data_IF_218295177101
#
_entry.id   IF_218295177101
#
_cell.length_a   1.000
_cell.length_b   1.000
_cell.length_c   1.000
_cell.angle_alpha   90.00
_cell.angle_beta   90.00
_cell.angle_gamma   90.00
#
_symmetry.space_group_name_H-M   'P 1'
#
loop_
_entity.id
_entity.type
_entity.pdbx_description
1 polymer ?
#
# COMPACT_ATOMS: atom_id res chain seq x y z
N UNK A 1 -21.34 -3.95 13.87
CA UNK A 1 -20.12 -4.09 13.06
C UNK A 1 -19.87 -2.69 12.89
N UNK A 2 -19.15 -1.75 13.22
CA UNK A 2 -18.36 -0.75 12.50
C UNK A 2 -17.88 -0.31 11.49
N UNK A 3 -18.12 -0.51 10.33
CA UNK A 3 -17.35 0.03 9.20
C UNK A 3 -16.65 1.44 9.34
N UNK A 4 -15.45 0.88 9.26
CA UNK A 4 -14.38 1.91 9.27
C UNK A 4 -14.07 2.91 8.27
N UNK A 5 -14.89 3.64 8.30
CA UNK A 5 -14.90 4.75 6.79
C UNK A 5 -13.65 5.67 7.55
N UNK A 6 -12.80 6.15 6.29
CA UNK A 6 -11.60 7.27 6.15
C UNK A 6 -12.19 8.43 6.24
N UNK A 7 -11.56 9.24 7.26
CA UNK A 7 -12.14 10.64 8.16
C UNK A 7 -10.89 11.34 7.09
N UNK A 8 -9.85 10.81 6.51
CA UNK A 8 -9.51 12.08 5.22
C UNK A 8 -9.39 11.67 3.78
N UNK A 9 -10.01 10.61 3.23
CA UNK A 9 -10.17 9.97 2.18
C UNK A 9 -11.30 10.05 1.32
N UNK A 10 -11.49 11.12 0.69
CA UNK A 10 -12.74 10.88 -0.40
C UNK A 10 -12.80 10.08 -1.02
N UNK A 11 -13.83 8.98 -1.57
CA UNK A 11 -13.91 8.42 -2.83
C UNK A 11 -15.06 8.79 -3.83
N UNK A 12 -14.56 8.92 -4.88
CA UNK A 12 -15.22 9.99 -5.61
C UNK A 12 -15.71 8.52 -6.73
N UNK A 13 -16.88 8.36 -7.15
CA UNK A 13 -17.40 7.48 -7.88
C UNK A 13 -18.48 8.56 -9.13
N UNK A 14 -18.67 8.04 -10.16
CA UNK A 14 -19.16 8.34 -11.38
C UNK A 14 -18.48 9.58 -12.34
N UNK A 15 -17.21 9.81 -12.31
CA UNK A 15 -16.39 10.10 -12.93
C UNK A 15 -16.30 10.36 -14.71
N UNK A 16 -16.40 11.41 -15.22
CA UNK A 16 -16.36 11.00 -16.83
C UNK A 16 -15.22 10.33 -17.23
N UNK A 17 -15.33 9.18 -17.92
CA UNK A 17 -14.14 8.10 -18.56
C UNK A 17 -14.34 8.29 -20.27
N UNK A 18 -14.91 9.34 -20.59
CA UNK A 18 -14.44 9.77 -21.81
C UNK A 18 -12.90 10.60 -21.97
N UNK A 19 -13.10 11.10 -20.64
CA UNK A 19 -11.80 12.21 -20.86
C UNK A 19 -10.85 11.58 -20.37
N UNK A 20 -9.72 12.63 -20.62
CA UNK A 20 -8.07 11.72 -20.10
C UNK A 20 -8.36 11.98 -18.72
N UNK A 21 -7.93 10.67 -17.89
CA UNK A 21 -7.52 11.03 -16.37
C UNK A 21 -6.63 11.64 -15.79
N UNK A 22 -5.66 12.56 -16.60
CA UNK A 22 -5.24 13.82 -16.34
C UNK A 22 -5.68 14.57 -16.32
N UNK A 23 -6.56 15.27 -17.13
CA UNK A 23 -7.52 16.29 -17.39
C UNK A 23 -9.03 15.92 -15.97
N UNK A 24 -9.23 15.15 -16.01
CA UNK A 24 -9.81 14.80 -14.77
C UNK A 24 -9.22 15.14 -13.57
N UNK A 25 -8.34 14.58 -13.35
CA UNK A 25 -7.56 14.40 -12.30
C UNK A 25 -7.38 16.43 -11.68
N UNK A 26 -6.59 16.72 -12.76
CA UNK A 26 -6.53 18.42 -12.99
C UNK A 26 -7.52 18.95 -12.39
N UNK A 27 -9.01 18.83 -12.61
CA UNK A 27 -9.81 19.66 -13.14
C UNK A 27 -10.41 19.12 -11.39
N UNK A 28 -10.37 17.96 -10.85
CA UNK A 28 -10.84 17.14 -9.73
C UNK A 28 -9.84 18.00 -8.83
N UNK A 29 -9.00 18.16 -8.79
CA UNK A 29 -7.91 18.71 -7.74
C UNK A 29 -8.40 20.16 -7.57
N UNK A 30 -8.55 21.18 -8.87
CA UNK A 30 -8.67 22.04 -8.80
C UNK A 30 -10.17 22.55 -7.92
N UNK A 31 -11.15 21.68 -7.97
CA UNK A 31 -12.70 21.66 -7.44
C UNK A 31 -12.16 21.86 -5.81
N UNK A 32 -11.21 20.46 -5.32
CA UNK A 32 -11.25 19.88 -4.14
C UNK A 32 -10.37 20.90 -3.13
N UNK A 33 -9.13 21.49 -3.59
CA UNK A 33 -8.82 22.46 -3.29
C UNK A 33 -9.12 23.88 -2.72
N UNK A 34 -10.49 24.07 -3.26
CA UNK A 34 -11.36 25.69 -2.58
C UNK A 34 -11.61 24.95 -1.02
N UNK A 35 -11.95 23.66 -0.63
CA UNK A 35 -12.29 23.23 0.41
C UNK A 35 -11.26 22.47 1.37
N UNK A 36 -10.09 21.62 1.35
CA UNK A 36 -9.26 21.06 1.24
C UNK A 36 -8.28 21.03 1.05
N UNK A 37 -6.79 21.50 1.57
CA UNK A 37 -5.70 20.85 1.25
C UNK A 37 -5.41 19.08 0.50
N UNK A 38 -5.07 19.05 -0.64
CA UNK A 38 -5.22 17.46 -1.00
C UNK A 38 -3.90 17.61 -1.04
N UNK A 39 -3.29 15.92 -0.11
CA UNK A 39 -2.02 14.72 -0.46
C UNK A 39 -2.10 14.89 -1.16
N UNK A 40 -3.10 13.71 -2.11
CA UNK A 40 -2.84 12.90 -2.98
C UNK A 40 -4.35 12.57 -3.92
N UNK A 41 -4.19 11.99 -5.08
CA UNK A 41 -5.29 12.06 -5.99
C UNK A 41 -4.87 10.77 -6.44
N UNK A 42 -5.49 9.85 -6.25
CA UNK A 42 -5.17 8.35 -7.06
C UNK A 42 -6.73 8.32 -7.79
N UNK A 43 -6.17 7.66 -9.39
CA UNK A 43 -6.90 7.91 -10.30
C UNK A 43 -6.52 6.21 -11.29
N UNK A 44 -7.19 5.50 -11.80
CA UNK A 44 -6.46 4.64 -12.76
C UNK A 44 -7.86 4.29 -14.00
N UNK A 45 -6.72 3.87 -15.13
CA UNK A 45 -7.70 3.84 -16.39
C UNK A 45 -7.84 1.94 -16.52
N UNK A 46 -7.60 0.89 -15.36
CA UNK A 46 -7.72 -0.49 -14.66
C UNK A 46 -9.45 -0.15 -15.23
N UNK A 47 -9.75 -1.46 -15.84
CA UNK A 47 -11.15 -1.34 -16.04
C UNK A 47 -12.24 -1.59 -14.77
N UNK A 48 -11.87 -2.56 -13.36
CA UNK A 48 -12.51 -2.24 -12.53
C UNK A 48 -12.50 -0.84 -11.86
N UNK A 49 -11.47 0.26 -11.77
CA UNK A 49 -11.72 1.55 -11.31
C UNK A 49 -11.94 2.99 -12.33
N UNK A 50 -12.33 2.06 -13.23
CA UNK A 50 -12.45 3.03 -13.96
C UNK A 50 -13.65 4.93 -13.81
N UNK A 51 -13.47 5.84 -14.23
CA UNK A 51 -14.75 7.01 -13.33
C UNK A 51 -14.49 6.87 -12.02
N UNK A 52 -13.22 6.48 -11.48
CA UNK A 52 -13.26 5.99 -9.75
C UNK A 52 -11.72 7.11 -9.54
N UNK A 53 -12.14 7.45 -8.39
CA UNK A 53 -10.78 8.30 -7.43
C UNK A 53 -11.01 8.58 -5.84
N UNK A 54 -9.75 8.31 -5.27
CA UNK A 54 -9.62 8.68 -4.31
C UNK A 54 -8.82 9.62 -3.62
N UNK A 55 -9.14 10.54 -2.93
CA UNK A 55 -8.82 12.05 -2.42
C UNK A 55 -7.98 11.48 -1.22
N UNK A 56 -6.44 11.53 -0.97
CA UNK A 56 -6.29 11.75 0.38
C UNK A 56 -6.11 13.74 0.72
N UNK A 57 -6.62 13.87 1.72
CA UNK A 57 -6.44 15.06 2.31
C UNK A 57 -5.61 15.30 3.12
N UNK A 58 -5.21 16.23 3.50
CA UNK A 58 -4.67 16.54 4.49
C UNK A 58 -5.60 17.12 6.26
N UNK A 59 -6.45 16.75 6.21
CA UNK A 59 -7.25 17.17 7.04
C UNK A 59 -8.16 16.57 7.38
N UNK A 60 -8.78 15.96 8.27
CA UNK A 60 -10.11 15.25 9.04
C UNK A 60 -11.57 15.44 8.33
N UNK A 61 -11.53 16.16 7.35
CA UNK A 61 -12.80 17.26 7.37
C UNK A 61 -13.79 16.33 6.00
N UNK A 62 -13.58 15.32 5.84
CA UNK A 62 -14.09 14.32 4.66
C UNK A 62 -15.80 14.54 4.22
N UNK A 63 -16.26 14.47 5.92
CA UNK A 63 -17.68 14.71 6.20
C UNK A 63 -17.97 16.05 5.94
N UNK A 64 -17.69 17.15 6.26
CA UNK A 64 -18.07 18.29 6.13
C UNK A 64 -17.78 18.82 4.78
N UNK A 65 -17.23 18.44 3.84
CA UNK A 65 -17.19 18.63 2.26
C UNK A 65 -17.84 18.00 1.61
N UNK A 66 -18.54 16.84 2.06
CA UNK A 66 -19.82 15.76 1.31
C UNK A 66 -20.65 16.90 0.55
N UNK A 67 -21.01 17.51 1.52
CA UNK A 67 -22.64 18.35 0.80
C UNK A 67 -22.05 19.25 -0.48
N UNK A 68 -20.79 19.30 -0.18
CA UNK A 68 -20.70 20.33 -1.80
C UNK A 68 -20.09 19.50 -2.67
N UNK A 69 -19.59 18.24 -2.89
CA UNK A 69 -19.04 17.37 -3.72
C UNK A 69 -20.19 15.92 -4.25
N UNK A 70 -21.15 15.61 -3.35
CA UNK A 70 -21.86 14.29 -3.51
C UNK A 70 -23.15 15.08 -4.36
N UNK A 71 -23.30 14.59 -4.95
CA UNK A 71 -24.79 14.79 -6.30
C UNK A 71 -23.88 16.35 -7.11
N UNK A 72 -22.89 16.77 -7.24
CA UNK A 72 -22.78 17.61 -7.84
C UNK A 72 -22.05 17.57 -9.28
N UNK A 73 -23.14 18.35 -10.38
CA UNK A 73 -22.37 18.26 -11.95
C UNK A 73 -20.64 18.22 -11.99
N UNK A 74 -20.02 17.50 -12.51
CA UNK A 74 -19.03 18.27 -12.72
C UNK A 74 -18.33 17.46 -14.23
N UNK A 75 -17.58 17.85 -14.98
CA UNK A 75 -17.04 17.18 -16.26
C UNK A 75 -18.52 16.45 -17.24
N UNK A 76 -19.28 16.85 -17.73
CA UNK A 76 -20.58 16.27 -17.66
C UNK A 76 -21.44 14.89 -16.75
N UNK A 77 -21.17 14.89 -15.89
CA UNK A 77 -21.90 13.56 -14.80
C UNK A 77 -21.67 14.39 -13.43
N UNK A 78 -22.63 13.71 -12.92
CA UNK A 78 -23.11 13.82 -11.32
C UNK A 78 -22.43 12.91 -10.68
N UNK A 79 -21.30 13.61 -10.45
CA UNK A 79 -20.30 12.69 -9.45
C UNK A 79 -21.19 12.27 -8.03
N UNK A 80 -20.78 10.98 -7.28
CA UNK A 80 -21.34 10.66 -5.91
C UNK A 80 -19.59 10.68 -5.15
N UNK A 81 -19.20 11.40 -4.54
CA UNK A 81 -18.71 11.29 -3.34
C UNK A 81 -19.05 11.14 -1.94
N UNK A 82 -18.41 10.12 -0.93
CA UNK A 82 -18.52 9.67 0.07
C UNK A 82 -17.07 9.18 1.05
N UNK A 83 -17.05 9.03 2.05
CA UNK A 83 -15.76 8.43 2.54
C UNK A 83 -15.58 6.93 2.22
N UNK A 84 -13.92 7.26 1.74
CA UNK A 84 -13.57 5.96 1.34
C UNK A 84 -13.58 4.74 2.62
N UNK A 85 -13.83 3.33 2.47
CA UNK A 85 -13.62 2.38 3.24
C UNK A 85 -12.61 2.59 3.93
N UNK A 86 -11.36 2.70 2.98
CA UNK A 86 -9.36 2.59 3.94
C UNK A 86 -8.78 3.83 2.96
N UNK A 87 -7.65 4.15 3.67
CA UNK A 87 -6.72 5.00 2.50
C UNK A 87 -6.36 4.66 1.47
N UNK A 88 -6.88 3.98 0.81
CA UNK A 88 -6.62 3.40 -0.67
C UNK A 88 -6.01 4.95 -1.46
N UNK A 89 -5.48 5.92 -1.12
CA UNK A 89 -4.27 6.66 -1.41
C UNK A 89 -3.07 6.58 -1.06
N UNK A 90 -2.77 6.03 0.41
CA UNK A 90 -1.87 5.83 0.90
C UNK A 90 -1.04 4.58 0.60
N UNK A 91 -1.53 3.47 -0.14
CA UNK A 91 -1.02 2.55 -0.25
C UNK A 91 -1.09 1.75 1.39
N UNK A 92 -1.50 -0.04 1.27
CA UNK A 92 -0.98 -0.21 3.00
C UNK A 92 0.56 0.14 3.20
N UNK A 93 0.25 0.67 4.03
CA UNK A 93 1.72 1.96 4.61
C UNK A 93 2.78 0.04 4.51
N UNK A 94 3.73 0.65 3.97
CA UNK A 94 4.76 -0.08 3.88
C UNK A 94 5.33 -0.14 5.24
N UNK A 95 5.16 -1.34 5.98
CA UNK A 95 6.02 -2.07 7.30
C UNK A 95 7.27 -0.97 7.07
N UNK A 96 7.83 0.14 7.69
CA UNK A 96 9.04 0.44 7.81
C UNK A 96 9.84 0.19 9.08
N UNK A 97 10.67 -0.85 7.73
CA UNK A 97 11.81 -2.02 8.75
C UNK A 97 12.80 -0.83 8.90
N UNK A 98 13.19 -0.08 10.51
CA UNK A 98 13.79 0.25 10.70
C UNK A 98 15.12 -0.23 10.84
N UNK A 99 15.22 -1.39 10.40
CA UNK A 99 16.42 -2.35 10.87
C UNK A 99 17.05 -3.14 9.76
N UNK A 100 17.63 -3.05 9.69
CA UNK A 100 18.69 -3.61 8.35
C UNK A 100 18.71 -5.32 7.88
N UNK A 101 18.36 -6.03 9.61
CA UNK A 101 17.94 -7.38 9.59
C UNK A 101 16.80 -7.75 9.43
N UNK A 102 16.13 -8.93 9.08
CA UNK A 102 14.98 -8.92 9.01
C UNK A 102 15.33 -10.89 9.39
N UNK A 103 14.86 -11.26 10.19
CA UNK A 103 14.25 -12.44 10.88
C UNK A 103 13.54 -13.34 10.04
N UNK A 104 13.28 -14.82 9.69
CA UNK A 104 12.59 -15.50 9.19
C UNK A 104 12.48 -16.78 10.74
N UNK A 105 11.50 -17.03 10.78
CA UNK A 105 10.96 -18.42 11.73
C UNK A 105 9.86 -19.08 11.10
N UNK A 106 10.06 -20.65 11.78
CA UNK A 106 8.99 -21.04 11.25
C UNK A 106 9.05 -22.04 10.17
N UNK A 107 11.29 -22.34 9.67
CA UNK A 107 11.71 -23.34 8.89
C UNK A 107 11.60 -24.35 9.04
N UNK A 108 10.91 -24.88 8.22
CA UNK A 108 10.67 -26.32 7.74
C UNK A 108 12.30 -26.98 7.84
N UNK A 109 12.15 -28.38 8.41
CA UNK A 109 13.56 -28.72 8.51
C UNK A 109 14.44 -29.15 7.29
N UNK A 110 13.53 -29.55 6.27
CA UNK A 110 14.21 -29.70 4.91
C UNK A 110 15.24 -28.61 4.19
N UNK A 111 14.63 -27.11 4.48
CA UNK A 111 15.19 -26.05 3.82
C UNK A 111 16.11 -25.35 4.34
N UNK A 112 17.36 -25.17 3.52
CA UNK A 112 18.45 -24.91 3.50
C UNK A 112 18.74 -23.62 3.66
N UNK A 113 20.02 -23.29 3.73
CA UNK A 113 19.90 -22.00 4.22
C UNK A 113 20.24 -21.36 2.24
N UNK A 114 20.94 -22.30 1.15
CA UNK A 114 20.81 -21.93 -0.38
C UNK A 114 19.66 -21.39 -0.31
N UNK A 115 18.19 -22.28 -0.33
CA UNK A 115 17.03 -22.60 -0.26
C UNK A 115 16.71 -20.79 -0.01
N UNK A 116 16.78 -20.05 1.08
CA UNK A 116 16.96 -18.67 1.45
C UNK A 116 17.70 -17.92 0.96
N UNK A 117 18.70 -18.03 0.84
CA UNK A 117 19.84 -17.51 -0.52
C UNK A 117 18.96 -17.11 -1.72
N UNK A 118 18.67 -17.83 -2.06
CA UNK A 118 18.01 -18.22 -3.66
C UNK A 118 16.49 -17.07 -3.58
N UNK A 119 15.80 -17.15 -2.34
CA UNK A 119 14.77 -16.35 -2.17
C UNK A 119 14.95 -14.80 -2.24
N UNK A 120 16.06 -14.68 -1.45
CA UNK A 120 16.43 -13.12 -1.27
C UNK A 120 17.90 -12.97 -1.92
N UNK A 121 18.49 -13.56 -2.84
CA UNK A 121 19.21 -13.01 -4.08
C UNK A 121 18.34 -11.62 -4.99
N UNK A 122 17.18 -12.31 -5.10
CA UNK A 122 16.90 -11.24 -6.24
C UNK A 122 16.32 -9.50 -5.58
N UNK A 123 16.41 -9.58 -4.27
CA UNK A 123 16.60 -8.37 -3.73
C UNK A 123 17.57 -7.48 -3.58
N UNK A 124 18.02 -6.35 -3.83
CA UNK A 124 18.84 -5.61 -3.67
C UNK A 124 19.59 -5.25 -2.27
N UNK A 125 20.97 -5.24 -1.75
CA UNK A 125 21.56 -5.23 -0.90
C UNK A 125 22.10 -6.30 0.06
N UNK A 126 21.73 -7.59 -0.25
CA UNK A 126 22.06 -8.55 0.61
C UNK A 126 23.36 -8.89 1.10
N UNK A 127 23.61 -8.34 2.66
CA UNK A 127 25.01 -8.83 2.94
C UNK A 127 25.12 -10.13 3.41
N UNK A 128 24.68 -10.43 3.90
CA UNK A 128 24.71 -12.18 4.29
C UNK A 128 23.40 -13.10 4.77
N UNK A 129 23.45 -13.97 5.50
CA UNK A 129 22.41 -15.18 5.72
C UNK A 129 22.68 -15.72 7.00
N UNK A 130 22.44 -15.93 8.11
CA UNK A 130 22.73 -16.73 9.59
C UNK A 130 21.71 -17.42 9.55
N UNK A 131 21.97 -18.66 9.19
CA UNK A 131 20.80 -19.85 9.22
C UNK A 131 21.24 -20.46 11.00
N UNK A 132 20.44 -20.99 11.26
CA UNK A 132 20.37 -21.53 12.46
C UNK A 132 19.56 -22.53 12.55
N UNK A 133 19.54 -23.45 11.76
CA UNK A 133 18.83 -24.94 11.85
C UNK A 133 17.98 -25.44 12.55
N UNK A 134 18.98 -25.70 14.01
CA UNK A 134 18.55 -26.38 15.28
C UNK A 134 17.63 -25.33 15.95
N UNK A 135 17.27 -24.00 15.44
CA UNK A 135 16.02 -23.35 15.51
C UNK A 135 15.26 -22.57 15.16
N UNK A 136 15.38 -23.45 14.09
CA UNK A 136 14.29 -23.12 12.42
C UNK A 136 14.58 -21.69 12.53
N UNK A 137 15.34 -20.95 12.47
CA UNK A 137 15.36 -19.29 12.36
C UNK A 137 16.56 -19.22 11.59
N UNK A 138 16.25 -17.43 10.74
CA UNK A 138 17.70 -17.37 9.91
C UNK A 138 17.72 -16.37 10.29
N UNK A 139 18.61 -15.48 10.04
CA UNK A 139 18.94 -13.50 10.20
C UNK A 139 18.95 -13.35 8.61
N UNK A 140 18.78 -12.66 7.90
CA UNK A 140 19.03 -12.02 6.78
C UNK A 140 19.27 -10.71 6.77
N UNK A 141 21.00 -10.04 6.64
CA UNK A 141 21.19 -8.64 6.37
C UNK A 141 21.26 -8.18 5.15
N UNK A 142 20.74 -6.48 5.24
CA UNK A 142 20.80 -6.04 4.35
C UNK A 142 21.71 -4.81 4.43
N UNK A 143 22.39 -4.35 3.32
CA UNK A 143 23.23 -2.75 3.45
C UNK A 143 22.83 -2.07 3.93
N UNK A 144 20.87 -1.72 4.04
CA UNK A 144 20.32 -0.73 4.27
C UNK A 144 19.01 -0.72 4.84
N UNK A 145 18.52 -0.21 6.05
CA UNK A 145 16.78 -0.62 6.39
C UNK A 145 16.21 -0.31 5.28
N UNK A 146 16.45 0.76 4.16
CA UNK A 146 15.90 0.85 3.12
C UNK A 146 15.47 -0.71 2.06
N UNK A 147 16.70 -1.37 2.29
CA UNK A 147 16.59 -2.97 1.39
C UNK A 147 15.96 -3.96 1.93
N UNK A 148 15.82 -3.49 3.39
CA UNK A 148 15.40 -5.12 4.23
C UNK A 148 13.72 -4.34 3.84
N UNK A 149 13.35 -3.24 4.29
CA UNK A 149 12.02 -2.41 4.19
C UNK A 149 11.38 -3.14 3.14
N UNK A 150 12.39 -3.16 1.89
CA UNK A 150 11.31 -3.07 0.21
C UNK A 150 11.36 -5.09 0.21
N UNK A 151 12.13 -5.58 0.63
CA UNK A 151 12.65 -7.26 0.81
C UNK A 151 11.30 -7.96 1.40
N UNK A 152 10.59 -7.05 2.84
CA UNK A 152 9.93 -7.25 3.97
C UNK A 152 8.25 -6.90 3.18
N UNK A 153 8.64 -5.65 2.92
CA UNK A 153 7.78 -5.18 1.98
C UNK A 153 6.86 -5.97 0.77
N UNK A 154 7.69 -6.97 0.05
CA UNK A 154 7.28 -7.57 -1.19
C UNK A 154 6.33 -9.03 -0.73
N UNK A 155 7.25 -9.56 1.14
CA UNK A 155 6.15 -10.60 1.82
C UNK A 155 4.92 -9.85 2.29
N UNK A 156 4.28 -8.40 2.23
CA UNK A 156 3.11 -8.10 3.24
C UNK A 156 2.47 -8.17 3.86
N UNK A 157 1.98 -10.16 3.66
CA UNK A 157 0.99 -10.83 4.62
C UNK A 157 2.31 -11.81 5.40
N UNK A 158 3.44 -11.24 5.71
CA UNK A 158 4.25 -12.21 6.66
C UNK A 158 4.87 -13.37 6.49
N UNK A 159 4.56 -13.76 5.52
CA UNK A 159 4.91 -14.79 4.91
C UNK A 159 5.53 -15.09 3.34
N UNK A 160 6.66 -16.34 3.92
CA UNK A 160 7.51 -16.62 2.78
C UNK A 160 7.34 -17.88 2.18
N UNK A 161 6.44 -17.83 1.09
CA UNK A 161 6.36 -19.68 0.37
C UNK A 161 7.27 -20.39 -0.01
N UNK A 162 7.67 -21.18 0.12
CA UNK A 162 8.32 -22.10 -0.17
C UNK A 162 8.09 -23.67 -0.57
N UNK A 163 8.40 -24.53 -1.32
CA UNK A 163 7.87 -25.84 -2.23
C UNK A 163 8.13 -26.86 -0.46
N UNK A 164 8.39 -26.51 0.35
CA UNK A 164 8.60 -27.21 1.57
C UNK A 164 7.69 -26.79 2.76
N UNK A 165 6.80 -25.69 2.73
CA UNK A 165 6.04 -25.08 3.59
C UNK A 165 6.32 -23.82 3.66
N UNK A 166 5.23 -22.85 4.47
CA UNK A 166 5.43 -21.31 4.74
C UNK A 166 6.27 -21.33 6.15
N UNK A 167 7.38 -19.65 6.02
CA UNK A 167 8.06 -19.39 6.90
C UNK A 167 7.39 -18.14 7.35
N UNK A 168 7.69 -18.25 8.67
CA UNK A 168 7.21 -16.56 9.13
C UNK A 168 8.24 -15.50 8.89
N UNK A 169 8.45 -14.40 8.04
CA UNK A 169 9.18 -12.85 8.06
C UNK A 169 8.71 -11.89 9.33
N UNK A 170 10.10 -11.03 10.29
CA UNK A 170 9.56 -10.40 11.02
C UNK A 170 10.57 -8.91 10.61
N UNK A 171 10.49 -7.95 10.54
CA UNK A 171 11.93 -7.15 10.99
C UNK A 171 12.18 -7.96 12.16
N UNK A 172 13.97 -7.64 12.26
CA UNK A 172 14.47 -8.24 13.63
C UNK A 172 14.19 -6.74 14.05
N UNK A 173 14.01 -7.11 15.53
CA UNK A 173 14.23 -6.19 16.61
C UNK A 173 15.59 -5.79 17.43
#
# INVERSE_FOLDING_TARGET
MGEGHSTRTLYIRNLNRKLPIREVKRRLGLLITRFAKILKIKMSNKPKLLGQAFVHLDEEITNEILGNLDGRFFLGNVISACPAHEDMCIGKRRPIVSTRTLLITDIPSPVTKGDIEDIFRGFGGLEGIRFIGVKSLAFIDFSTPEDASTAYSYFADGWVRHIHGNMKIAPSA
#
